data_IF_552069865987
#
_entry.id   IF_552069865987
#
_cell.length_a   1.000
_cell.length_b   1.000
_cell.length_c   1.000
_cell.angle_alpha   90.00
_cell.angle_beta   90.00
_cell.angle_gamma   90.00
#
_symmetry.space_group_name_H-M   'P 1'
#
loop_
_entity.id
_entity.type
_entity.pdbx_description
1 polymer ?
#
# COMPACT_ATOMS: atom_id res chain seq x y z
N UNK A 1 33.04 -15.93 5.48
CA UNK A 1 32.30 -15.06 4.31
C UNK A 1 31.68 -14.11 5.03
N UNK A 2 31.17 -12.76 4.44
CA UNK A 2 30.32 -11.42 4.96
C UNK A 2 29.30 -12.09 4.97
N UNK A 3 28.64 -11.24 5.51
CA UNK A 3 27.40 -10.99 5.49
C UNK A 3 26.74 -10.00 4.66
N UNK A 4 25.72 -9.82 4.12
CA UNK A 4 25.03 -8.99 3.10
C UNK A 4 23.65 -8.79 3.01
N UNK A 5 23.12 -7.39 3.42
CA UNK A 5 22.05 -7.38 4.26
C UNK A 5 20.80 -8.25 3.00
N UNK A 6 20.06 -8.65 3.49
CA UNK A 6 18.97 -9.29 2.35
C UNK A 6 19.39 -10.48 1.28
N UNK A 7 20.74 -10.79 1.89
CA UNK A 7 21.20 -12.14 1.12
C UNK A 7 21.33 -13.04 2.01
N UNK A 8 21.43 -14.39 1.23
CA UNK A 8 22.20 -15.36 2.07
C UNK A 8 22.99 -16.40 0.59
N UNK A 9 23.96 -16.81 1.31
CA UNK A 9 24.84 -17.26 0.81
C UNK A 9 24.89 -19.10 0.73
N UNK A 10 24.38 -19.48 -0.50
CA UNK A 10 24.67 -20.92 -0.75
C UNK A 10 25.65 -21.53 -1.27
N UNK A 11 25.85 -22.84 -1.36
CA UNK A 11 26.72 -23.85 -1.93
C UNK A 11 25.99 -24.47 -3.38
N UNK A 12 26.91 -24.74 -4.18
CA UNK A 12 26.90 -25.27 -5.17
C UNK A 12 25.49 -25.93 -5.37
N UNK A 13 25.05 -26.46 -4.57
CA UNK A 13 23.91 -27.28 -4.41
C UNK A 13 22.35 -26.65 -4.04
N UNK A 14 22.46 -25.28 -3.53
CA UNK A 14 21.62 -24.52 -3.40
C UNK A 14 21.12 -24.56 -1.88
N UNK A 15 22.25 -24.98 -1.19
CA UNK A 15 21.81 -24.83 0.35
C UNK A 15 22.20 -23.86 0.78
N UNK A 16 21.51 -23.34 1.94
CA UNK A 16 22.16 -21.87 2.67
C UNK A 16 23.41 -22.51 3.56
N UNK A 17 24.16 -21.26 3.62
CA UNK A 17 24.77 -21.87 4.39
C UNK A 17 24.93 -21.48 5.90
N UNK A 18 25.59 -22.11 6.62
CA UNK A 18 25.64 -22.10 7.78
C UNK A 18 25.96 -20.57 8.64
N UNK A 19 25.52 -19.70 9.21
CA UNK A 19 25.83 -18.54 10.26
C UNK A 19 27.17 -19.01 11.13
N UNK A 20 28.33 -18.03 11.50
CA UNK A 20 29.09 -18.32 12.14
C UNK A 20 28.53 -18.49 14.00
N UNK A 21 27.67 -17.41 13.78
CA UNK A 21 26.61 -17.30 15.08
C UNK A 21 25.45 -17.58 14.82
N UNK A 22 24.28 -18.61 15.22
CA UNK A 22 23.12 -19.10 14.58
C UNK A 22 22.09 -18.12 15.19
N UNK A 23 22.67 -17.12 15.92
CA UNK A 23 22.05 -15.90 16.64
C UNK A 23 21.95 -14.81 15.86
N UNK A 24 23.24 -14.37 15.18
CA UNK A 24 23.37 -13.33 14.83
C UNK A 24 24.05 -13.96 13.03
N UNK A 25 23.14 -13.76 12.22
CA UNK A 25 24.00 -13.46 10.97
C UNK A 25 24.87 -12.70 10.42
N UNK A 26 25.09 -11.51 11.24
CA UNK A 26 25.82 -10.50 10.87
C UNK A 26 27.21 -10.66 11.20
N UNK A 27 27.56 -11.52 11.78
CA UNK A 27 28.78 -12.11 12.25
C UNK A 27 29.08 -12.72 11.03
N UNK A 28 28.86 -13.05 10.11
CA UNK A 28 29.54 -13.71 8.59
C UNK A 28 28.93 -15.33 8.65
N UNK A 29 29.22 -15.97 7.87
CA UNK A 29 29.11 -17.43 7.71
C UNK A 29 30.10 -18.03 7.56
N UNK A 30 29.94 -19.68 8.01
CA UNK A 30 30.95 -20.54 7.99
C UNK A 30 31.53 -21.10 6.37
N UNK A 31 32.14 -20.79 5.77
CA UNK A 31 32.93 -21.61 4.50
C UNK A 31 32.74 -22.86 4.57
N UNK A 32 32.51 -23.43 3.08
CA UNK A 32 31.89 -25.17 2.92
C UNK A 32 33.46 -25.36 3.09
N UNK A 33 33.35 -26.81 2.91
CA UNK A 33 34.24 -27.78 2.64
C UNK A 33 35.42 -27.69 1.71
N UNK A 34 36.04 -27.81 1.60
CA UNK A 34 37.76 -27.79 0.77
C UNK A 34 37.45 -29.07 -0.33
N UNK A 35 37.16 -29.08 -1.68
CA UNK A 35 36.61 -30.17 -2.30
C UNK A 35 38.02 -31.01 -1.96
N UNK A 36 37.32 -32.34 -2.65
CA UNK A 36 38.50 -33.46 -2.96
C UNK A 36 39.55 -32.98 -3.68
N UNK A 37 39.38 -32.52 -4.62
CA UNK A 37 40.26 -31.77 -5.60
C UNK A 37 40.79 -30.24 -5.26
N UNK A 38 42.15 -30.37 -4.20
CA UNK A 38 41.92 -28.78 -3.86
C UNK A 38 42.16 -27.87 -4.96
N UNK A 39 42.86 -28.38 -6.02
CA UNK A 39 42.82 -27.47 -7.24
C UNK A 39 41.35 -26.42 -7.68
N UNK A 40 40.55 -27.05 -7.18
CA UNK A 40 38.79 -27.07 -8.12
C UNK A 40 38.56 -25.69 -6.92
N UNK A 41 38.45 -24.32 -7.76
CA UNK A 41 36.99 -23.58 -7.22
C UNK A 41 36.06 -23.40 -5.95
N UNK A 42 35.56 -23.05 -5.40
CA UNK A 42 33.82 -23.32 -4.66
C UNK A 42 33.71 -22.36 -5.16
N UNK A 43 32.37 -22.00 -5.75
CA UNK A 43 31.52 -20.84 -6.04
C UNK A 43 30.56 -20.66 -5.07
N UNK A 44 30.33 -19.78 -4.55
CA UNK A 44 29.11 -19.40 -3.22
C UNK A 44 28.27 -18.75 -3.52
N UNK A 45 27.01 -18.50 -4.26
CA UNK A 45 26.44 -17.46 -4.38
C UNK A 45 25.18 -16.96 -3.58
N UNK A 46 25.32 -15.68 -3.45
CA UNK A 46 24.31 -15.14 -2.23
C UNK A 46 23.02 -14.77 -3.21
N UNK A 47 22.17 -15.18 -2.65
CA UNK A 47 20.65 -15.27 -3.11
C UNK A 47 19.94 -14.28 -2.41
N UNK A 48 19.26 -13.46 -3.04
CA UNK A 48 18.08 -12.55 -2.35
C UNK A 48 17.11 -13.25 -1.22
N UNK A 49 17.28 -12.91 -0.23
CA UNK A 49 15.87 -13.03 1.00
C UNK A 49 14.48 -13.09 0.28
N UNK A 50 13.59 -13.96 0.65
CA UNK A 50 11.85 -13.76 0.56
C UNK A 50 11.92 -12.36 1.45
N UNK A 51 11.34 -11.64 0.93
CA UNK A 51 10.64 -9.89 1.42
C UNK A 51 8.99 -10.27 1.07
N UNK A 52 8.38 -9.57 1.62
CA UNK A 52 6.65 -9.10 1.58
C UNK A 52 6.67 -7.75 0.98
N UNK A 53 5.66 -7.62 0.06
CA UNK A 53 5.13 -6.30 -0.31
C UNK A 53 3.87 -5.92 0.20
N UNK A 54 3.29 -4.83 1.48
CA UNK A 54 2.26 -5.22 1.61
C UNK A 54 1.56 -4.03 1.37
N UNK A 55 0.37 -3.71 0.55
CA UNK A 55 -0.29 -2.59 0.21
C UNK A 55 -0.73 -2.91 1.29
N UNK A 56 -1.78 -0.99 1.68
CA UNK A 56 -2.57 -0.94 3.10
C UNK A 56 -3.52 0.14 2.25
N UNK A 57 -4.83 -0.05 2.41
CA UNK A 57 -5.76 1.27 2.31
C UNK A 57 -6.28 1.52 3.51
N UNK A 58 -6.50 2.61 4.00
CA UNK A 58 -6.50 3.11 5.41
C UNK A 58 -7.06 4.54 5.76
N UNK A 59 -7.97 4.45 6.66
CA UNK A 59 -8.55 5.78 7.20
C UNK A 59 -7.44 6.66 7.44
N UNK A 60 -7.41 8.40 7.88
CA UNK A 60 -6.65 9.00 8.84
C UNK A 60 -6.08 8.65 9.62
N UNK A 61 -7.00 7.62 10.63
CA UNK A 61 -6.39 7.37 12.13
C UNK A 61 -5.78 5.49 11.76
N UNK A 62 -5.34 5.15 10.47
CA UNK A 62 -4.65 4.04 10.46
C UNK A 62 -5.89 2.81 10.29
N UNK A 63 -7.14 3.18 10.30
CA UNK A 63 -7.81 1.71 10.41
C UNK A 63 -8.45 1.32 8.85
N UNK A 64 -8.08 -0.32 8.46
CA UNK A 64 -8.23 -0.33 7.14
C UNK A 64 -9.80 -0.35 6.73
N UNK A 65 -9.71 0.42 5.66
CA UNK A 65 -11.17 0.62 4.87
C UNK A 65 -11.36 -0.63 4.25
N UNK A 66 -10.16 -1.18 3.46
CA UNK A 66 -10.68 -2.28 2.48
C UNK A 66 -9.02 -3.11 2.89
N UNK A 67 -9.05 -4.74 2.78
CA UNK A 67 -8.44 -5.73 3.22
C UNK A 67 -6.61 -5.09 2.86
N UNK A 68 -5.77 -5.32 3.58
CA UNK A 68 -4.36 -5.13 2.99
C UNK A 68 -3.96 -6.08 2.19
N UNK A 69 -3.44 -5.89 0.87
CA UNK A 69 -3.08 -6.82 -0.14
C UNK A 69 -1.58 -7.02 0.25
N UNK A 70 -0.82 -8.58 0.61
CA UNK A 70 0.32 -9.06 0.96
C UNK A 70 0.45 -9.53 -0.32
N UNK A 71 2.04 -9.22 -1.29
CA UNK A 71 2.46 -10.17 -2.27
C UNK A 71 3.64 -10.58 -1.71
N UNK A 72 3.71 -11.60 -1.96
CA UNK A 72 5.41 -12.68 -1.73
C UNK A 72 6.72 -12.03 -3.08
N UNK A 73 7.58 -12.07 -2.49
CA UNK A 73 8.81 -11.52 -3.43
C UNK A 73 9.98 -12.17 -2.90
N UNK A 74 10.93 -11.24 -4.15
CA UNK A 74 12.46 -11.74 -3.25
C UNK A 74 13.03 -9.73 -2.69
N UNK A 75 14.10 -9.95 -1.68
CA UNK A 75 14.64 -8.51 -1.71
C UNK A 75 14.91 -7.56 -2.77
N UNK A 76 14.73 -6.82 -3.53
CA UNK A 76 15.39 -6.02 -4.49
C UNK A 76 14.40 -6.34 -5.29
N UNK A 77 13.34 -7.23 -5.62
CA UNK A 77 12.38 -7.09 -6.45
C UNK A 77 11.30 -5.75 -6.39
N UNK A 78 11.60 -5.21 -8.59
CA UNK A 78 10.81 -4.02 -8.33
C UNK A 78 9.53 -3.84 -8.15
N UNK A 79 8.58 -3.09 -7.99
CA UNK A 79 6.79 -2.94 -7.53
C UNK A 79 6.54 -1.60 -8.08
N UNK A 80 5.59 -1.66 -8.25
CA UNK A 80 4.61 -0.63 -9.29
C UNK A 80 3.01 -0.94 -7.94
N UNK A 81 2.99 -0.03 -7.35
CA UNK A 81 1.39 0.07 -6.59
C UNK A 81 0.20 1.57 -6.94
N UNK A 82 -0.67 1.45 -6.85
CA UNK A 82 -1.41 2.25 -7.25
C UNK A 82 -2.62 2.82 -6.03
N UNK A 83 -3.02 3.28 -5.98
CA UNK A 83 -4.29 3.55 -4.59
C UNK A 83 -5.23 3.34 -5.96
N UNK A 84 -6.65 2.60 -4.87
CA UNK A 84 -7.56 2.28 -5.56
C UNK A 84 -9.06 3.38 -5.48
N UNK A 85 -9.94 3.29 -6.32
CA UNK A 85 -11.23 4.28 -5.89
C UNK A 85 -11.82 3.34 -4.36
N UNK A 86 -12.29 4.06 -3.42
CA UNK A 86 -13.39 3.02 -2.29
C UNK A 86 -14.09 4.63 -2.59
N UNK A 87 -15.48 3.66 -2.65
CA UNK A 87 -16.80 4.23 -2.19
C UNK A 87 -17.04 4.67 -0.79
N UNK A 88 -17.51 6.27 -0.99
CA UNK A 88 -17.70 7.19 -0.24
C UNK A 88 -16.16 7.64 0.58
N UNK A 89 -14.87 7.48 -0.03
CA UNK A 89 -14.06 8.16 0.74
C UNK A 89 -12.95 8.28 -0.59
N UNK A 90 -12.02 9.31 -0.13
CA UNK A 90 -11.69 10.38 -0.95
C UNK A 90 -9.31 9.98 -1.02
N UNK A 91 -8.85 9.71 -1.91
CA UNK A 91 -7.48 9.61 -1.47
C UNK A 91 -6.55 11.05 -1.12
N UNK A 92 -6.16 11.04 -0.21
CA UNK A 92 -5.44 12.09 0.24
C UNK A 92 -3.76 12.38 0.24
N UNK A 93 -3.67 10.91 0.67
CA UNK A 93 -1.75 10.65 0.55
C UNK A 93 -1.71 9.41 0.17
N UNK A 94 -0.05 9.23 -0.04
CA UNK A 94 0.82 7.81 0.21
C UNK A 94 1.41 7.86 1.21
N UNK A 95 1.68 6.56 1.97
CA UNK A 95 3.23 6.79 2.74
C UNK A 95 4.10 5.82 2.53
N UNK A 96 5.23 5.72 2.61
CA UNK A 96 6.50 4.83 1.70
C UNK A 96 6.28 5.15 0.34
N UNK A 97 7.24 4.37 -0.25
CA UNK A 97 6.86 4.53 -2.27
C UNK A 97 6.36 3.89 -2.68
N UNK A 98 5.12 4.61 -3.55
CA UNK A 98 4.47 3.88 -4.69
C UNK A 98 4.78 2.71 -5.73
N UNK A 99 6.02 3.42 -5.91
CA UNK A 99 7.26 2.86 -7.03
C UNK A 99 8.76 2.19 -6.11
N UNK A 100 8.63 1.23 -6.28
CA UNK A 100 10.58 1.05 -5.61
C UNK A 100 10.65 -0.63 -5.85
N UNK A 101 11.49 -1.08 -4.50
CA UNK A 101 12.12 -2.10 -4.91
C UNK A 101 11.99 -2.66 -2.98
N UNK A 102 11.70 -3.67 -3.19
CA UNK A 102 11.71 -4.66 -1.72
C UNK A 102 12.96 -4.42 -1.34
N UNK A 103 12.77 -3.67 -0.26
CA UNK A 103 13.92 -3.80 0.92
C UNK A 103 13.99 -4.96 2.10
N UNK A 104 14.88 -5.27 2.47
CA UNK A 104 15.86 -6.52 3.22
C UNK A 104 14.70 -6.55 4.16
N UNK A 105 13.65 -6.62 4.85
CA UNK A 105 12.77 -6.68 5.52
C UNK A 105 11.40 -6.53 5.70
N UNK A 106 11.19 -6.44 3.49
CA UNK A 106 9.57 -6.27 3.17
C UNK A 106 9.74 -4.52 2.65
N UNK A 107 8.90 -4.41 2.27
CA UNK A 107 8.10 -3.03 2.28
C UNK A 107 6.77 -2.93 1.98
N UNK A 108 6.64 -2.07 2.74
CA UNK A 108 4.95 -1.12 3.04
C UNK A 108 4.53 -0.26 1.96
N UNK A 109 3.26 0.27 1.84
CA UNK A 109 3.29 1.36 0.97
C UNK A 109 1.45 1.35 1.40
N UNK A 110 1.06 2.67 2.36
CA UNK A 110 0.06 3.06 2.87
C UNK A 110 -0.75 3.85 2.17
N UNK A 111 -1.99 3.93 1.36
CA UNK A 111 -3.03 4.68 0.96
C UNK A 111 -3.76 5.37 1.63
N UNK A 112 -3.97 6.93 2.24
CA UNK A 112 -4.70 7.11 3.16
C UNK A 112 -5.64 7.45 2.53
N UNK A 113 -7.13 7.83 3.40
CA UNK A 113 -8.04 8.07 2.54
C UNK A 113 -8.78 9.19 3.85
N UNK A 114 -9.77 10.09 3.43
CA UNK A 114 -10.47 10.19 4.28
C UNK A 114 -12.29 10.44 3.59
N UNK A 115 -13.38 10.52 4.43
CA UNK A 115 -14.40 10.16 4.09
C UNK A 115 -14.87 11.40 3.08
N UNK A 116 -15.82 11.28 1.99
CA UNK A 116 -16.61 12.42 1.11
C UNK A 116 -17.64 12.65 1.94
N UNK A 117 -17.29 14.14 1.95
CA UNK A 117 -18.65 14.72 2.37
C UNK A 117 -19.93 14.80 1.34
N UNK A 118 -20.87 15.33 1.72
CA UNK A 118 -22.35 15.23 1.16
C UNK A 118 -23.21 17.16 1.02
N UNK A 119 -24.03 16.67 -0.12
CA UNK A 119 -24.77 17.86 0.16
C UNK A 119 -25.69 17.62 1.70
N UNK A 120 -25.77 18.62 1.86
CA UNK A 120 -27.42 18.56 3.19
C UNK A 120 -28.42 19.37 2.83
N UNK A 121 -29.30 18.80 2.13
CA UNK A 121 -30.50 19.78 1.65
C UNK A 121 -31.52 19.68 3.25
N UNK A 122 -31.34 21.22 3.37
CA UNK A 122 -32.12 21.77 5.06
C UNK A 122 -33.26 22.32 4.18
N UNK A 123 -34.55 20.96 4.95
CA UNK A 123 -36.07 21.33 4.33
C UNK A 123 -36.58 21.76 5.45
N UNK A 124 -37.11 23.02 5.85
CA UNK A 124 -38.02 22.84 7.34
C UNK A 124 -38.67 22.18 7.36
N UNK A 125 -38.73 21.61 8.66
CA UNK A 125 -39.76 21.00 9.06
C UNK A 125 -39.85 19.78 8.67
N UNK A 126 -38.76 19.29 8.69
CA UNK A 126 -38.46 17.84 7.77
C UNK A 126 -36.81 17.57 8.49
N UNK A 127 -36.85 16.37 8.52
CA UNK A 127 -35.19 15.90 8.77
C UNK A 127 -34.14 15.64 7.78
N UNK A 128 -33.15 15.93 7.74
CA UNK A 128 -32.08 16.04 7.08
C UNK A 128 -31.52 15.00 6.77
N UNK A 129 -31.42 14.63 5.16
CA UNK A 129 -31.00 13.50 4.48
C UNK A 129 -29.94 14.21 3.72
N UNK A 130 -28.84 13.73 4.08
CA UNK A 130 -27.64 13.90 3.44
C UNK A 130 -27.63 12.73 2.04
N UNK A 131 -26.70 13.48 1.50
CA UNK A 131 -26.45 13.19 -0.07
C UNK A 131 -25.19 13.19 -0.33
N UNK A 132 -24.75 12.22 0.14
CA UNK A 132 -22.90 11.32 -0.73
C UNK A 132 -22.42 12.22 -1.62
N UNK A 133 -21.38 12.63 -1.90
CA UNK A 133 -20.47 13.42 -3.00
C UNK A 133 -20.39 11.61 -3.43
N UNK A 134 -20.35 11.78 -5.09
CA UNK A 134 -19.77 10.49 -5.48
C UNK A 134 -18.63 10.72 -5.89
N UNK A 135 -17.89 9.39 -5.84
CA UNK A 135 -16.49 9.16 -6.49
C UNK A 135 -15.97 9.35 -7.95
N UNK A 136 -15.19 9.75 -8.33
CA UNK A 136 -14.35 9.50 -9.22
C UNK A 136 -14.24 8.33 -9.55
N UNK A 137 -14.42 7.59 -10.78
CA UNK A 137 -14.79 5.55 -10.92
C UNK A 137 -13.27 5.82 -11.27
N UNK A 138 -12.35 6.78 -11.99
CA UNK A 138 -10.98 6.20 -12.31
C UNK A 138 -10.37 7.20 -11.61
N UNK A 139 -10.26 8.11 -11.08
CA UNK A 139 -9.62 9.15 -10.05
C UNK A 139 -9.50 8.75 -8.33
N UNK A 140 -8.72 7.71 -7.94
CA UNK A 140 -9.51 8.25 -6.08
C UNK A 140 -9.01 9.42 -5.66
N UNK A 141 -8.80 10.20 -6.21
CA UNK A 141 -8.09 11.98 -6.10
C UNK A 141 -8.90 12.77 -5.92
N UNK A 142 -10.29 12.39 -6.41
CA UNK A 142 -11.48 13.43 -6.51
C UNK A 142 -12.97 12.65 -6.64
N UNK A 143 -13.65 13.46 -6.50
CA UNK A 143 -14.81 13.27 -6.38
C UNK A 143 -15.37 13.04 -7.93
N UNK A 144 -16.60 12.76 -8.20
CA UNK A 144 -17.36 12.15 -9.29
C UNK A 144 -18.00 13.44 -9.78
N UNK A 145 -18.86 13.26 -10.70
CA UNK A 145 -19.49 14.43 -11.34
C UNK A 145 -20.91 14.29 -11.02
N UNK A 146 -21.52 15.36 -9.89
CA UNK A 146 -23.02 15.20 -9.45
C UNK A 146 -24.11 14.70 -10.86
N UNK A 147 -24.84 13.31 -10.42
CA UNK A 147 -25.85 13.21 -11.39
C UNK A 147 -26.95 13.35 -10.12
N UNK A 148 -27.05 13.43 -9.26
CA UNK A 148 -27.87 13.47 -8.05
C UNK A 148 -28.65 14.50 -8.01
N UNK A 149 -30.11 14.86 -7.93
CA UNK A 149 -31.11 15.83 -8.49
C UNK A 149 -31.65 15.86 -6.77
N UNK A 150 -31.78 17.15 -6.50
CA UNK A 150 -32.60 17.83 -5.05
C UNK A 150 -33.77 17.58 -5.17
N UNK A 151 -34.52 17.78 -3.93
CA UNK A 151 -36.09 16.87 -4.17
C UNK A 151 -36.70 18.26 -4.35
N UNK A 152 -37.62 18.64 -4.90
CA UNK A 152 -38.79 19.43 -5.13
C UNK A 152 -39.84 19.73 -3.81
N UNK A 153 -39.74 20.81 -3.45
CA UNK A 153 -40.48 20.99 -1.90
C UNK A 153 -41.22 22.44 -2.41
N UNK A 154 -42.75 22.18 -2.34
CA UNK A 154 -43.73 23.05 -2.44
C UNK A 154 -43.76 24.38 -1.49
N UNK A 155 -43.45 25.54 -2.44
CA UNK A 155 -43.39 26.72 -1.34
C UNK A 155 -41.92 26.87 -1.26
N UNK A 156 -40.95 26.56 -1.79
CA UNK A 156 -39.71 26.50 -1.05
C UNK A 156 -38.68 26.64 -2.67
N UNK A 157 -37.32 27.30 -2.69
CA UNK A 157 -36.37 27.34 -3.72
C UNK A 157 -35.28 26.52 -2.61
N UNK A 158 -34.47 25.50 -3.38
CA UNK A 158 -33.00 25.78 -2.82
C UNK A 158 -32.21 26.74 -3.01
N UNK A 159 -31.09 27.08 -2.14
CA UNK A 159 -29.76 27.98 -2.14
C UNK A 159 -28.86 27.32 -1.78
N UNK A 160 -27.80 27.94 -2.84
CA UNK A 160 -26.40 27.17 -2.14
C UNK A 160 -26.02 28.03 -0.85
N UNK A 161 -24.96 28.08 -0.23
CA UNK A 161 -24.54 28.25 1.12
C UNK A 161 -24.84 30.10 1.25
N UNK A 162 -24.44 30.83 0.16
CA UNK A 162 -24.70 32.19 -0.12
C UNK A 162 -25.56 32.52 -0.48
N UNK A 163 -26.75 32.02 -0.38
CA UNK A 163 -28.13 32.41 -0.70
C UNK A 163 -28.32 32.60 -1.85
N UNK A 164 -27.47 31.94 -2.99
CA UNK A 164 -27.89 32.19 -4.64
C UNK A 164 -29.22 30.48 -5.04
N UNK A 165 -29.95 30.89 -5.62
CA UNK A 165 -30.67 29.87 -6.25
C UNK A 165 -30.08 28.94 -6.95
N UNK A 166 -30.52 27.82 -6.88
CA UNK A 166 -29.72 26.72 -7.28
C UNK A 166 -30.72 26.56 -8.91
N UNK A 167 -29.98 26.46 -9.91
CA UNK A 167 -30.66 26.13 -11.51
C UNK A 167 -30.74 24.60 -11.74
#
# INVERSE_FOLDING_TARGET
LPYVPGFTPEDKDGNPLKPVDPTDPTKGYVVPNIPTDPSQDTVINYVANKAKLVVKYVDEKGKDLIPAETTEGKVGDEYTTTGKVIPGHLLVRVEGDAKGKIGKDGSTVTYVYKPLGSWIPNIPGQPTNPIKYPNDPQDPTKPGQPTEVLPYVPGFTPEDKDGNPLK
#
